data_IF_032299634041
#
_entry.id   IF_032299634041
#
_cell.length_a   1.000
_cell.length_b   1.000
_cell.length_c   1.000
_cell.angle_alpha   90.00
_cell.angle_beta   90.00
_cell.angle_gamma   90.00
#
_symmetry.space_group_name_H-M   'P 1'
#
loop_
_entity.id
_entity.type
_entity.pdbx_description
1 polymer ?
#
# COMPACT_ATOMS: atom_id res chain seq x y z
N UNK A 1 14.35 -4.64 -22.65
CA UNK A 1 13.40 -5.72 -21.49
C UNK A 1 14.64 -5.56 -20.42
N UNK A 2 13.63 -5.54 -19.09
CA UNK A 2 14.05 -5.20 -18.00
C UNK A 2 13.36 -6.70 -16.73
N UNK A 3 14.35 -7.29 -15.91
CA UNK A 3 13.32 -8.64 -15.48
C UNK A 3 13.83 -8.41 -13.91
N UNK A 4 12.81 -8.61 -12.97
CA UNK A 4 12.74 -8.06 -11.70
C UNK A 4 12.34 -9.38 -11.08
N UNK A 5 12.53 -9.69 -9.97
CA UNK A 5 12.04 -10.73 -8.68
C UNK A 5 10.55 -9.67 -8.27
N UNK A 6 9.42 -11.20 -8.28
CA UNK A 6 7.99 -10.66 -8.22
C UNK A 6 8.09 -11.72 -6.57
N UNK A 7 7.14 -11.19 -6.00
CA UNK A 7 6.63 -12.04 -4.88
C UNK A 7 4.71 -12.40 -5.10
N UNK A 8 4.75 -13.63 -4.61
CA UNK A 8 3.06 -13.84 -4.86
C UNK A 8 2.68 -13.86 -3.38
N UNK A 9 1.74 -12.73 -3.04
CA UNK A 9 1.31 -12.85 -1.72
C UNK A 9 -0.03 -13.60 -1.79
N UNK A 10 -0.21 -13.77 -0.55
CA UNK A 10 -1.73 -14.51 -0.27
C UNK A 10 -2.83 -13.51 0.58
N UNK A 11 -3.75 -13.70 0.75
CA UNK A 11 -4.69 -12.46 1.53
C UNK A 11 -4.81 -13.34 2.69
N UNK A 12 -5.36 -12.74 3.65
CA UNK A 12 -5.38 -13.09 4.87
C UNK A 12 -6.57 -11.74 5.55
N UNK A 13 -7.78 -12.43 5.71
CA UNK A 13 -9.31 -11.61 5.79
C UNK A 13 -8.88 -11.33 7.58
N UNK A 14 -9.13 -10.11 7.62
CA UNK A 14 -9.15 -9.31 9.24
C UNK A 14 -10.08 -8.53 9.43
N UNK A 15 -10.83 -8.39 10.28
CA UNK A 15 -11.80 -7.26 10.45
C UNK A 15 -11.47 -5.99 10.96
N UNK A 16 -9.99 -5.60 10.91
CA UNK A 16 -9.76 -3.96 10.80
C UNK A 16 -8.03 -3.82 10.73
N UNK A 17 -7.61 -2.87 10.44
CA UNK A 17 -6.77 -2.51 9.57
C UNK A 17 -5.79 -1.38 11.21
N UNK A 18 -4.60 -1.91 11.63
CA UNK A 18 -3.77 -1.07 12.17
C UNK A 18 -3.44 -0.02 11.51
N UNK A 19 -3.77 1.27 12.10
CA UNK A 19 -3.72 2.36 12.22
C UNK A 19 -2.30 3.29 11.96
N UNK A 20 -1.84 3.44 10.62
CA UNK A 20 -0.33 4.06 10.16
C UNK A 20 -0.17 5.51 9.80
N UNK A 21 0.66 6.50 10.17
CA UNK A 21 0.33 8.03 9.95
C UNK A 21 0.09 8.32 8.20
N UNK A 22 0.11 7.33 7.23
CA UNK A 22 -0.82 7.98 5.85
C UNK A 22 -2.15 6.97 6.42
N UNK A 23 -2.71 6.11 6.80
CA UNK A 23 -4.02 5.40 6.73
C UNK A 23 -4.68 5.48 5.27
N UNK A 24 -5.89 6.03 5.24
CA UNK A 24 -6.15 5.80 3.58
C UNK A 24 -5.33 7.13 2.70
N UNK A 25 -5.14 7.64 2.66
CA UNK A 25 -4.53 8.76 2.10
C UNK A 25 -3.91 8.52 0.27
N UNK A 26 -4.16 8.97 -0.20
CA UNK A 26 -4.09 8.56 -1.76
C UNK A 26 -4.08 9.86 -2.35
N UNK A 27 -4.49 9.79 -4.01
CA UNK A 27 -4.30 11.01 -5.06
C UNK A 27 -4.14 12.20 -4.21
N UNK A 28 -2.22 12.51 -4.29
CA UNK A 28 -1.84 13.81 -3.97
C UNK A 28 -1.91 14.19 -2.22
N UNK A 29 -2.56 13.02 -1.29
CA UNK A 29 -2.40 13.47 0.27
C UNK A 29 -1.17 14.05 0.78
N UNK A 30 0.20 14.18 0.00
CA UNK A 30 1.16 14.71 0.06
C UNK A 30 1.00 16.33 0.29
N UNK A 31 -0.07 16.79 -0.59
CA UNK A 31 0.09 18.05 -1.80
C UNK A 31 1.08 18.29 -2.80
N UNK A 32 1.10 19.26 -3.38
CA UNK A 32 2.71 19.79 -4.02
C UNK A 32 2.23 21.24 -3.27
N UNK A 33 3.95 21.76 -3.91
CA UNK A 33 4.43 22.79 -3.54
C UNK A 33 4.48 24.11 -4.73
#
# INVERSE_FOLDING_TARGET
MVFVPVVQAEFNLVEDFDATDRGEGGFGHSGRQ
#
